data_IF_298685519230
#
_entry.id   IF_298685519230
#
_cell.length_a   1.000
_cell.length_b   1.000
_cell.length_c   1.000
_cell.angle_alpha   90.00
_cell.angle_beta   90.00
_cell.angle_gamma   90.00
#
_symmetry.space_group_name_H-M   'P 1'
#
loop_
_entity.id
_entity.type
_entity.pdbx_description
1 polymer ?
#
# COMPACT_ATOMS: atom_id res chain seq x y z
N UNK A 1 9.65 22.11 -6.20
CA UNK A 1 8.85 21.03 -5.63
C UNK A 1 9.06 21.00 -3.72
N UNK A 2 7.98 21.37 -3.14
CA UNK A 2 7.82 21.21 -1.64
C UNK A 2 9.03 20.13 -0.76
N UNK A 3 9.18 19.95 0.27
CA UNK A 3 9.35 19.19 1.43
C UNK A 3 8.78 18.32 2.34
N UNK A 4 8.85 17.45 2.70
CA UNK A 4 7.81 16.83 3.74
C UNK A 4 8.83 17.18 4.87
N UNK A 5 8.61 17.08 5.85
CA UNK A 5 9.04 16.54 7.14
C UNK A 5 9.13 15.26 7.26
N UNK A 6 9.84 14.41 6.77
CA UNK A 6 10.35 12.81 7.01
C UNK A 6 11.47 12.11 7.72
N UNK A 7 11.82 11.08 8.09
CA UNK A 7 13.01 10.33 8.23
C UNK A 7 13.49 10.02 7.43
N UNK A 8 14.89 9.59 7.32
CA UNK A 8 15.80 10.31 8.57
C UNK A 8 16.18 12.11 8.50
N UNK A 9 15.61 12.16 7.24
CA UNK A 9 15.66 14.01 6.41
C UNK A 9 14.48 14.04 5.95
N UNK A 10 14.40 15.30 5.69
CA UNK A 10 13.11 15.68 4.47
C UNK A 10 12.82 14.99 3.44
N UNK A 11 11.98 14.68 2.81
CA UNK A 11 11.39 13.93 1.92
C UNK A 11 11.37 15.44 0.57
N UNK A 12 11.88 15.17 -0.94
CA UNK A 12 11.37 15.97 -1.87
C UNK A 12 10.58 15.45 -2.46
N UNK A 13 9.44 16.34 -2.49
CA UNK A 13 7.62 15.94 -3.09
C UNK A 13 7.75 16.09 -4.62
N UNK A 14 7.92 15.37 -5.56
CA UNK A 14 7.77 15.85 -6.92
C UNK A 14 5.94 15.56 -7.59
N UNK A 15 5.43 16.26 -7.48
CA UNK A 15 4.26 16.13 -7.89
C UNK A 15 3.75 15.47 -9.38
N UNK A 16 4.76 15.73 -10.26
CA UNK A 16 4.58 15.41 -11.47
C UNK A 16 4.88 14.13 -11.57
N UNK A 17 5.89 13.43 -10.56
CA UNK A 17 6.68 12.08 -10.99
C UNK A 17 6.38 11.43 -9.47
N UNK A 18 4.90 11.49 -8.85
CA UNK A 18 4.72 10.63 -7.32
C UNK A 18 3.34 9.96 -7.83
N UNK A 19 3.12 8.56 -6.94
CA UNK A 19 1.93 7.86 -7.30
C UNK A 19 1.79 7.68 -5.51
N UNK A 20 0.36 7.27 -5.21
CA UNK A 20 0.40 6.67 -3.91
C UNK A 20 -0.17 5.34 -4.31
N UNK A 21 0.63 4.27 -3.50
CA UNK A 21 0.18 2.98 -3.86
C UNK A 21 -0.36 2.58 -2.25
N UNK A 22 -1.93 2.02 -2.80
CA UNK A 22 -2.28 1.27 -1.57
C UNK A 22 -2.12 -0.25 -1.52
N UNK A 23 -1.93 -0.81 -0.61
CA UNK A 23 -1.16 -2.25 -0.43
C UNK A 23 -2.13 -3.05 0.22
N UNK A 24 -3.05 -3.88 -0.30
CA UNK A 24 -3.73 -5.12 0.09
C UNK A 24 -4.92 -4.19 0.89
N UNK A 25 -5.81 -3.44 0.78
CA UNK A 25 -7.00 -3.03 1.55
C UNK A 25 -8.17 -4.10 1.40
N UNK A 26 -7.63 -5.37 1.67
CA UNK A 26 -8.94 -6.65 1.22
C UNK A 26 -9.24 -6.27 2.54
N UNK A 27 -10.55 -7.50 2.57
CA UNK A 27 -12.05 -8.06 3.44
C UNK A 27 -10.98 -8.81 4.01
N UNK A 28 -10.07 -10.06 3.60
CA UNK A 28 -9.31 -11.12 3.52
C UNK A 28 -8.39 -10.37 4.97
N UNK A 29 -7.88 -9.09 4.80
CA UNK A 29 -7.04 -8.93 5.97
C UNK A 29 -7.57 -7.63 7.42
N UNK A 30 -8.87 -7.20 6.30
CA UNK A 30 -9.20 -6.28 7.23
C UNK A 30 -10.39 -6.33 8.43
N UNK A 31 -11.22 -6.93 7.81
CA UNK A 31 -12.50 -7.62 8.09
C UNK A 31 -12.69 -8.73 8.97
N UNK A 32 -13.54 -8.48 10.09
CA UNK A 32 -13.70 -9.69 10.59
C UNK A 32 -14.56 -11.10 9.41
N UNK A 33 -14.14 -12.37 9.68
CA UNK A 33 -14.41 -13.52 9.35
C UNK A 33 -13.51 -13.64 7.98
N UNK A 34 -12.36 -12.93 7.88
CA UNK A 34 -11.63 -12.81 6.76
C UNK A 34 -10.42 -13.90 7.13
N UNK A 35 -9.43 -13.98 5.97
CA UNK A 35 -7.99 -14.62 6.37
C UNK A 35 -7.35 -14.69 7.47
N UNK A 36 -6.88 -13.25 7.86
CA UNK A 36 -6.46 -13.20 8.68
C UNK A 36 -6.64 -13.14 10.12
N UNK A 37 -7.91 -12.56 10.37
CA UNK A 37 -8.47 -13.00 11.30
C UNK A 37 -8.63 -15.02 11.85
N UNK A 38 -9.10 -15.89 10.84
CA UNK A 38 -8.76 -17.31 10.81
C UNK A 38 -7.43 -17.65 11.10
N UNK A 39 -6.54 -17.02 10.63
CA UNK A 39 -5.24 -17.43 11.59
C UNK A 39 -5.11 -16.97 12.72
N UNK A 40 -6.12 -16.82 13.27
CA UNK A 40 -5.83 -16.13 14.67
C UNK A 40 -5.19 -14.63 15.38
N UNK A 41 -5.05 -13.86 14.29
CA UNK A 41 -4.83 -12.41 13.80
C UNK A 41 -5.24 -11.67 14.40
N UNK A 42 -5.19 -10.36 15.45
CA UNK A 42 -5.91 -9.59 15.77
C UNK A 42 -5.98 -8.30 14.73
N UNK A 43 -7.30 -8.44 13.82
CA UNK A 43 -7.72 -7.23 12.96
C UNK A 43 -7.64 -6.39 13.16
N UNK A 44 -8.11 -6.04 14.61
CA UNK A 44 -8.13 -4.47 15.51
C UNK A 44 -6.82 -3.72 15.38
N UNK A 45 -6.14 -4.34 15.18
CA UNK A 45 -4.20 -3.61 14.88
C UNK A 45 -4.58 -3.05 13.83
N UNK A 46 -5.06 -3.40 12.75
CA UNK A 46 -5.20 -2.90 11.35
C UNK A 46 -6.07 -1.91 11.21
N UNK A 47 -6.54 -1.43 11.75
CA UNK A 47 -8.12 -0.80 12.14
C UNK A 47 -7.74 1.33 11.70
N UNK A 48 -6.53 0.94 12.66
CA UNK A 48 -6.34 2.69 12.48
C UNK A 48 -5.72 3.28 11.30
N UNK A 49 -5.31 2.17 10.65
CA UNK A 49 -4.35 3.01 9.30
C UNK A 49 -5.57 3.62 7.99
N UNK A 50 -6.61 2.59 8.13
CA UNK A 50 -7.88 2.45 7.16
C UNK A 50 -8.31 3.80 7.04
N UNK A 51 -8.97 4.57 7.93
CA UNK A 51 -9.32 6.01 7.63
C UNK A 51 -8.09 6.80 7.63
N UNK A 52 -7.00 7.05 7.91
CA UNK A 52 -5.93 7.68 7.00
C UNK A 52 -5.16 7.62 5.88
N UNK A 53 -5.83 6.42 5.47
CA UNK A 53 -5.75 5.87 4.07
C UNK A 53 -6.20 6.18 3.25
N UNK A 54 -8.13 6.58 3.49
CA UNK A 54 -8.96 7.34 2.75
C UNK A 54 -8.32 8.74 2.72
N UNK A 55 -8.02 9.38 3.23
CA UNK A 55 -7.21 10.88 3.49
C UNK A 55 -6.72 10.96 2.69
N UNK A 56 -5.70 10.08 2.72
CA UNK A 56 -4.50 9.99 1.63
C UNK A 56 -5.27 9.93 0.15
N UNK A 57 -6.06 8.71 -0.07
CA UNK A 57 -6.55 8.31 -1.60
C UNK A 57 -7.71 9.75 -2.07
N UNK A 58 -7.88 10.70 -0.86
CA UNK A 58 -9.18 11.94 -0.90
C UNK A 58 -7.94 13.03 -1.66
N UNK A 59 -6.91 12.90 -0.84
CA UNK A 59 -5.50 14.28 -1.05
C UNK A 59 -4.95 14.00 -2.21
N UNK A 60 -4.88 12.65 -2.82
CA UNK A 60 -4.45 12.30 -4.27
C UNK A 60 -5.29 12.70 -5.10
N UNK A 61 -6.54 12.03 -5.50
CA UNK A 61 -7.41 12.60 -6.05
C UNK A 61 -8.20 13.44 -6.37
N UNK A 62 -7.80 14.80 -5.05
CA UNK A 62 -8.00 16.23 -5.42
C UNK A 62 -7.39 16.64 -6.25
N UNK A 63 -5.62 16.28 -5.94
CA UNK A 63 -4.24 16.94 -6.91
C UNK A 63 -4.50 15.97 -8.33
N UNK A 64 -5.26 15.25 -8.41
CA UNK A 64 -5.36 14.36 -9.58
C UNK A 64 -4.36 13.37 -9.99
N UNK A 65 -2.99 13.19 -8.91
CA UNK A 65 -2.10 12.36 -8.93
C UNK A 65 -2.74 10.68 -8.86
N UNK A 66 -1.74 9.77 -9.75
CA UNK A 66 -2.20 8.71 -9.67
C UNK A 66 -1.83 7.58 -8.42
N UNK A 67 -3.17 7.09 -8.38
CA UNK A 67 -3.60 6.16 -7.05
C UNK A 67 -3.47 4.26 -7.69
N UNK A 68 -2.82 3.94 -7.13
CA UNK A 68 -2.27 2.29 -7.24
C UNK A 68 -3.00 1.49 -6.19
N UNK A 69 -3.66 0.59 -6.82
CA UNK A 69 -3.97 -0.17 -5.48
C UNK A 69 -3.51 -2.06 -5.70
N UNK A 70 -3.38 -2.55 -4.64
CA UNK A 70 -2.88 -4.23 -4.73
C UNK A 70 -4.10 -4.93 -4.21
N UNK A 71 -3.98 -6.11 -4.60
CA UNK A 71 -4.86 -7.01 -3.79
C UNK A 71 -3.86 -8.44 -3.89
N UNK A 72 -3.67 -9.07 -3.16
CA UNK A 72 -3.24 -10.29 -3.27
C UNK A 72 -4.08 -11.31 -3.47
N UNK A 73 -3.65 -12.38 -4.47
CA UNK A 73 -4.56 -13.15 -5.15
C UNK A 73 -4.36 -13.90 -5.77
N UNK A 74 -4.74 -15.51 -6.01
CA UNK A 74 -4.14 -16.41 -6.86
C UNK A 74 -5.39 -16.63 -8.04
N UNK A 75 -5.02 -16.95 -9.09
CA UNK A 75 -6.28 -17.43 -10.11
C UNK A 75 -7.41 -18.74 -9.57
N UNK A 76 -8.20 -18.50 -10.24
CA UNK A 76 -9.37 -19.80 -9.40
C UNK A 76 -9.07 -21.54 -9.75
N UNK A 77 -8.18 -21.15 -10.30
CA UNK A 77 -7.54 -22.90 -10.84
C UNK A 77 -5.94 -22.85 -9.88
N UNK A 78 -5.77 -21.81 -9.27
CA UNK A 78 -4.42 -21.90 -8.83
C UNK A 78 -2.80 -22.21 -9.49
N UNK A 79 -3.20 -22.37 -10.69
CA UNK A 79 -1.81 -21.99 -11.71
C UNK A 79 -1.21 -21.23 -11.28
N UNK A 80 -1.22 -20.40 -10.59
CA UNK A 80 -0.04 -19.39 -10.70
C UNK A 80 0.40 -19.17 -8.86
N UNK A 81 -0.20 -20.27 -8.66
CA UNK A 81 0.51 -20.73 -7.21
C UNK A 81 1.97 -21.76 -6.93
N UNK A 82 2.84 -21.15 -6.83
CA UNK A 82 3.92 -21.87 -6.33
C UNK A 82 4.07 -23.32 -5.41
N UNK A 83 3.84 -24.47 -5.70
CA UNK A 83 3.97 -25.10 -4.60
C UNK A 83 4.50 -25.16 -3.31
N UNK A 84 5.70 -24.86 -3.23
CA UNK A 84 6.30 -23.64 -1.87
C UNK A 84 5.45 -22.96 -1.29
N UNK A 85 4.68 -22.26 -1.63
CA UNK A 85 3.71 -21.56 -1.22
C UNK A 85 2.26 -21.86 -0.88
N UNK A 86 2.01 -22.90 -1.34
CA UNK A 86 1.00 -24.07 -1.60
C UNK A 86 0.93 -24.74 0.10
N UNK A 87 2.08 -25.56 -0.10
CA UNK A 87 2.43 -26.16 1.63
C UNK A 87 3.13 -25.22 2.60
N UNK A 88 2.88 -23.79 2.39
CA UNK A 88 3.73 -23.05 4.25
C UNK A 88 2.49 -22.62 4.26
N UNK A 89 2.96 -22.27 5.66
CA UNK A 89 1.36 -21.72 6.31
C UNK A 89 0.54 -23.07 7.69
N UNK A 90 -0.26 -22.55 7.87
CA UNK A 90 -0.94 -23.64 8.69
C UNK A 90 -1.67 -24.31 7.66
N UNK A 91 -1.21 -25.74 8.78
CA UNK A 91 -1.87 -26.70 7.91
C UNK A 91 -3.31 -27.24 7.52
N UNK A 92 -4.25 -26.41 8.44
CA UNK A 92 -5.14 -26.78 8.60
C UNK A 92 -6.68 -25.50 7.80
N UNK A 93 -5.75 -23.99 7.31
CA UNK A 93 -6.33 -23.19 6.12
C UNK A 93 -4.85 -22.81 5.32
N UNK A 94 -5.12 -23.19 4.04
CA UNK A 94 -4.65 -22.63 2.98
C UNK A 94 -5.34 -21.94 2.11
N UNK A 95 -4.11 -21.28 1.05
CA UNK A 95 -4.79 -20.55 -0.16
C UNK A 95 -5.52 -21.35 -0.87
N UNK A 96 -6.60 -20.98 -1.17
CA UNK A 96 -7.57 -21.99 -1.89
C UNK A 96 -8.63 -23.00 -1.36
N UNK A 97 -8.57 -23.39 -0.07
CA UNK A 97 -9.40 -23.49 0.96
C UNK A 97 -10.20 -22.99 1.46
N UNK A 98 -11.81 -23.27 1.57
CA UNK A 98 -13.00 -22.65 2.14
C UNK A 98 -12.52 -21.77 3.31
N UNK A 99 -12.53 -20.75 3.18
CA UNK A 99 -12.84 -19.63 4.85
C UNK A 99 -14.52 -19.10 4.47
N UNK A 100 -14.53 -18.12 5.67
CA UNK A 100 -15.67 -17.50 5.83
C UNK A 100 -15.79 -16.81 4.42
N UNK A 101 -15.36 -15.85 4.37
CA UNK A 101 -15.39 -15.71 3.32
C UNK A 101 -14.82 -15.78 1.46
N UNK A 102 -15.36 -17.29 1.25
CA UNK A 102 -15.11 -17.87 0.21
C UNK A 102 -13.72 -18.21 0.45
N UNK A 103 -13.34 -18.53 -1.21
CA UNK A 103 -11.67 -19.55 -1.07
C UNK A 103 -10.47 -18.37 -0.50
N UNK A 104 -9.60 -19.06 -0.20
CA UNK A 104 -8.76 -18.34 0.49
C UNK A 104 -7.41 -17.27 -0.28
N UNK A 105 -7.89 -16.01 -0.49
CA UNK A 105 -6.73 -15.75 -1.68
C UNK A 105 -7.03 -15.65 -2.72
N UNK A 106 -8.51 -16.10 -3.26
CA UNK A 106 -9.00 -16.73 -4.61
C UNK A 106 -9.33 -15.21 -5.80
N UNK A 107 -9.20 -14.98 -6.52
CA UNK A 107 -9.46 -13.74 -7.25
C UNK A 107 -11.31 -14.04 -7.58
N UNK A 108 -11.75 -13.02 -7.61
CA UNK A 108 -13.04 -13.52 -7.49
C UNK A 108 -14.29 -14.04 -6.43
N UNK A 109 -13.21 -14.21 -5.12
CA UNK A 109 -14.06 -14.42 -4.01
C UNK A 109 -13.55 -13.50 -2.80
N UNK A 110 -15.46 -12.85 -2.49
CA UNK A 110 -15.61 -11.75 -1.53
C UNK A 110 -14.36 -11.31 -0.35
N UNK A 111 -13.42 -12.82 0.08
CA UNK A 111 -12.82 -12.29 0.61
C UNK A 111 -11.24 -11.35 0.03
N UNK A 112 -11.13 -11.45 -1.47
CA UNK A 112 -10.24 -10.42 -1.89
C UNK A 112 -10.67 -8.73 -2.62
N UNK A 113 -11.96 -9.04 -2.29
CA UNK A 113 -12.09 -6.99 -2.29
C UNK A 113 -11.88 -6.62 -1.04
N UNK A 114 -11.85 -5.46 -2.36
CA UNK A 114 -11.24 -4.36 -0.81
C UNK A 114 -12.70 -3.74 -0.39
N UNK A 115 -11.92 -3.18 1.17
CA UNK A 115 -12.94 -2.58 2.00
C UNK A 115 -13.79 -1.59 1.52
N UNK A 116 -14.63 -1.47 1.73
CA UNK A 116 -15.50 -0.20 1.22
C UNK A 116 -14.85 1.27 1.51
N UNK A 117 -14.00 1.70 2.55
CA UNK A 117 -13.54 2.95 3.15
C UNK A 117 -12.27 3.03 1.89
N UNK A 118 -11.52 2.16 1.52
CA UNK A 118 -10.70 2.20 0.37
C UNK A 118 -10.78 1.80 -0.84
N UNK A 119 -12.47 1.39 -1.14
CA UNK A 119 -12.15 0.86 -2.23
C UNK A 119 -11.69 1.59 -4.15
N UNK A 120 -11.33 1.44 -4.60
CA UNK A 120 -10.66 1.97 -5.61
C UNK A 120 -11.51 2.42 -6.47
N UNK A 121 -11.46 3.62 -7.39
CA UNK A 121 -12.26 4.47 -8.34
C UNK A 121 -12.00 3.57 -9.59
N UNK A 122 -13.12 3.69 -10.75
CA UNK A 122 -13.15 2.92 -11.97
C UNK A 122 -11.69 3.39 -13.12
N UNK A 123 -11.09 4.49 -12.63
CA UNK A 123 -9.91 4.85 -13.57
C UNK A 123 -9.06 5.05 -12.48
N UNK A 124 -8.09 4.13 -11.43
CA UNK A 124 -7.62 4.06 -11.00
C UNK A 124 -7.02 2.70 -10.97
N UNK A 125 -5.29 2.49 -11.45
CA UNK A 125 -4.68 1.03 -11.19
C UNK A 125 -5.03 0.13 -10.36
N UNK A 126 -6.11 -1.08 -11.28
CA UNK A 126 -5.73 -2.24 -9.83
C UNK A 126 -4.44 -3.18 -10.61
N UNK A 127 -3.84 -3.64 -9.08
CA UNK A 127 -3.27 -4.76 -9.44
C UNK A 127 -3.44 -6.25 -8.55
N UNK A 128 -3.83 -6.97 -9.33
CA UNK A 128 -3.58 -8.64 -8.70
C UNK A 128 -2.45 -8.70 -8.33
N UNK A 129 -1.36 -9.43 -7.41
CA UNK A 129 -0.45 -10.11 -7.32
C UNK A 129 -0.37 -11.45 -6.49
N UNK A 130 -0.05 -12.33 -7.27
CA UNK A 130 0.46 -13.40 -6.07
C UNK A 130 1.58 -13.83 -5.54
N UNK A 131 2.41 -12.56 -5.44
CA UNK A 131 2.87 -12.41 -4.15
C UNK A 131 2.76 -11.44 -3.10
N UNK A 132 3.91 -11.34 -2.03
CA UNK A 132 3.81 -10.07 -1.29
C UNK A 132 4.72 -9.22 -1.91
N UNK A 133 5.43 -8.86 -2.33
CA UNK A 133 5.91 -7.68 -3.28
C UNK A 133 4.61 -7.28 -4.78
N UNK A 134 4.29 -5.77 -4.70
CA UNK A 134 3.53 -5.71 -5.71
C UNK A 134 4.18 -5.53 -7.27
N UNK A 135 5.76 -5.92 -7.41
CA UNK A 135 6.00 -5.74 -8.36
C UNK A 135 6.47 -7.70 -9.37
N UNK A 136 6.27 -8.54 -8.51
CA UNK A 136 6.33 -10.20 -8.59
C UNK A 136 5.23 -10.41 -9.48
N UNK A 137 5.84 -10.58 -10.90
CA UNK A 137 4.66 -11.22 -12.65
C UNK A 137 3.59 -9.98 -12.33
N UNK A 138 3.39 -8.99 -12.03
CA UNK A 138 2.38 -7.55 -12.25
C UNK A 138 3.12 -6.62 -13.34
N UNK A 139 1.91 -5.82 -13.86
CA UNK A 139 2.62 -4.86 -14.70
C UNK A 139 2.71 -3.41 -13.80
N UNK A 140 3.08 -3.63 -12.83
CA UNK A 140 3.14 -2.24 -11.97
C UNK A 140 4.73 -1.23 -12.59
N UNK A 141 5.52 -2.15 -12.76
CA UNK A 141 6.82 -1.26 -13.09
C UNK A 141 6.69 -0.70 -14.81
N UNK A 142 5.73 -1.56 -15.18
CA UNK A 142 5.97 -0.97 -16.56
C UNK A 142 4.38 0.07 -16.91
N UNK A 143 3.84 0.56 -15.78
CA UNK A 143 2.59 1.14 -15.48
C UNK A 143 3.45 2.64 -14.80
N UNK A 144 4.48 2.28 -14.07
CA UNK A 144 5.15 3.47 -13.19
C UNK A 144 6.49 3.77 -14.19
N UNK A 145 6.75 3.23 -14.97
CA UNK A 145 7.88 4.11 -16.30
C UNK A 145 6.70 4.77 -17.39
N UNK A 146 5.93 3.82 -17.48
CA UNK A 146 5.06 4.72 -18.65
C UNK A 146 4.65 6.08 -18.40
N UNK A 147 4.56 6.63 -16.77
CA UNK A 147 3.74 7.56 -16.12
C UNK A 147 4.73 8.34 -16.14
N UNK A 148 6.23 8.22 -15.94
CA UNK A 148 7.38 8.83 -15.57
C UNK A 148 7.54 8.37 -14.07
N UNK A 149 6.81 7.85 -12.99
CA UNK A 149 6.57 7.71 -11.77
C UNK A 149 8.21 7.48 -11.55
N UNK A 150 8.76 8.15 -10.37
CA UNK A 150 9.97 7.88 -9.65
C UNK A 150 10.03 7.70 -8.24
N UNK A 151 8.53 8.34 -7.90
CA UNK A 151 8.20 8.78 -6.11
C UNK A 151 6.96 7.62 -6.15
N UNK A 152 7.35 7.17 -4.97
CA UNK A 152 5.98 6.50 -4.11
C UNK A 152 5.53 6.58 -3.18
N UNK A 153 4.48 6.71 -2.61
CA UNK A 153 4.18 7.39 -1.29
C UNK A 153 3.39 5.86 -1.29
N UNK A 154 3.98 4.89 0.04
CA UNK A 154 3.34 3.65 0.41
C UNK A 154 2.43 3.47 1.63
N UNK A 155 1.73 2.94 1.41
CA UNK A 155 0.30 2.94 2.64
C UNK A 155 -0.11 1.23 2.23
N UNK A 156 -0.87 0.86 3.26
CA UNK A 156 -1.69 -0.36 3.40
C UNK A 156 -0.78 -1.50 4.37
N UNK A 157 -1.30 -2.62 3.93
CA UNK A 157 -1.06 -4.25 5.11
C UNK A 157 -0.44 -5.04 4.78
N UNK A 158 0.06 -6.17 5.22
CA UNK A 158 0.72 -5.74 6.34
C UNK A 158 1.79 -4.90 6.26
N UNK A 159 2.38 -3.80 7.27
CA UNK A 159 4.09 -3.29 7.67
C UNK A 159 4.60 -4.21 7.01
N UNK A 160 5.12 -5.50 7.73
CA UNK A 160 6.21 -6.22 7.74
C UNK A 160 6.33 -6.99 6.26
N UNK A 161 5.36 -7.02 5.90
CA UNK A 161 5.15 -8.46 5.21
C UNK A 161 4.49 -7.24 3.50
N UNK A 162 3.88 -7.58 3.18
CA UNK A 162 3.19 -6.69 1.66
C UNK A 162 4.33 -5.11 1.38
N UNK A 163 4.29 -4.82 2.17
CA UNK A 163 4.18 -3.40 2.52
C UNK A 163 5.57 -3.00 2.56
N UNK A 164 6.74 -3.69 2.96
CA UNK A 164 8.04 -3.82 3.06
C UNK A 164 8.94 -4.66 2.55
N UNK A 165 8.41 -5.42 1.67
CA UNK A 165 8.60 -6.33 0.54
C UNK A 165 8.77 -5.04 -0.39
N UNK A 166 7.56 -4.66 -0.92
CA UNK A 166 7.00 -3.90 -2.19
C UNK A 166 7.76 -2.31 -2.22
N UNK A 167 8.42 -2.01 -0.72
CA UNK A 167 8.72 -1.15 -0.79
C UNK A 167 10.53 -0.94 -1.23
N UNK A 168 11.11 -2.84 -0.55
CA UNK A 168 12.32 -2.84 -0.63
C UNK A 168 12.76 -3.35 -2.45
N UNK A 169 11.75 -3.80 -3.44
CA UNK A 169 11.77 -3.97 -4.22
C UNK A 169 11.66 -2.34 -5.32
N UNK A 170 10.75 -2.20 -4.68
CA UNK A 170 10.82 -0.49 -5.15
C UNK A 170 11.86 0.18 -5.65
N UNK A 171 12.58 0.14 -4.12
CA UNK A 171 13.96 0.47 -3.86
C UNK A 171 15.00 0.19 -5.11
N UNK A 172 15.38 -0.95 -5.08
CA UNK A 172 16.33 -1.99 -5.68
C UNK A 172 15.90 -1.56 -7.20
N UNK A 173 14.41 -1.30 -7.56
CA UNK A 173 14.56 -0.79 -8.99
C UNK A 173 15.01 1.13 -9.26
N UNK A 174 15.30 1.68 -8.32
CA UNK A 174 15.55 3.13 -8.29
C UNK A 174 14.11 3.84 -7.92
N UNK A 175 13.03 3.51 -7.58
CA UNK A 175 11.73 4.00 -6.77
C UNK A 175 12.45 4.79 -5.48
N UNK A 176 12.07 6.11 -5.55
CA UNK A 176 12.40 6.80 -3.86
C UNK A 176 10.99 6.60 -3.40
N UNK A 177 11.15 5.97 -1.94
CA UNK A 177 9.97 5.91 -1.22
C UNK A 177 9.59 6.18 -0.12
N UNK A 178 8.67 6.31 0.09
CA UNK A 178 8.01 6.90 1.36
C UNK A 178 6.74 6.48 1.65
N UNK A 179 7.21 5.54 3.02
CA UNK A 179 6.31 4.74 3.81
C UNK A 179 5.06 5.91 4.61
N UNK A 180 4.05 6.06 4.62
CA UNK A 180 2.97 6.83 5.73
C UNK A 180 3.26 6.10 7.23
N UNK A 181 3.60 6.23 8.27
CA UNK A 181 3.36 5.35 9.49
C UNK A 181 2.57 5.17 10.00
N UNK A 182 1.41 5.78 9.64
CA UNK A 182 -0.09 5.90 10.54
C UNK A 182 -1.09 5.53 9.17
N UNK A 183 -0.49 5.73 8.37
CA UNK A 183 -1.03 4.92 6.77
C UNK A 183 -0.95 3.41 6.78
N UNK A 184 -0.15 2.84 7.67
CA UNK A 184 -0.09 1.45 7.55
C UNK A 184 -0.05 0.71 8.90
N UNK A 185 -0.26 -0.47 9.27
CA UNK A 185 -0.17 -0.89 10.32
C UNK A 185 -0.06 -3.11 10.24
N UNK A 186 0.06 -3.18 11.28
CA UNK A 186 0.58 -4.91 11.29
C UNK A 186 -0.59 -5.35 12.10
N UNK A 187 -1.20 -7.23 12.39
CA UNK A 187 -1.60 -7.68 13.42
C UNK A 187 -0.57 -6.71 15.16
N UNK A 188 0.81 -7.43 14.67
CA UNK A 188 1.78 -7.16 15.53
C UNK A 188 2.83 -5.57 15.65
N UNK A 189 2.06 -5.27 16.59
CA UNK A 189 2.75 -3.59 16.93
C UNK A 189 3.91 -3.72 16.76
N UNK A 190 4.65 -4.26 17.19
CA UNK A 190 5.90 -4.51 17.82
C UNK A 190 7.09 -4.54 16.05
N UNK A 191 5.74 -5.60 15.53
CA UNK A 191 6.26 -5.97 13.88
C UNK A 191 6.73 -4.88 13.12
N UNK A 192 5.83 -4.10 13.35
CA UNK A 192 5.39 -2.29 12.68
C UNK A 192 6.49 -1.70 13.19
N UNK A 193 6.68 -1.05 14.47
CA UNK A 193 7.92 -0.38 14.95
C UNK A 193 9.37 -0.73 14.65
N UNK A 194 9.27 -1.87 14.46
CA UNK A 194 10.76 -2.45 14.08
C UNK A 194 11.05 -2.30 12.56
N UNK A 195 9.61 -2.44 11.86
CA UNK A 195 9.66 -2.45 10.69
C UNK A 195 10.21 -1.09 9.81
N UNK A 196 9.31 -0.06 10.75
CA UNK A 196 9.50 1.18 10.59
C UNK A 196 10.81 2.02 10.96
N UNK A 197 11.61 1.36 11.73
CA UNK A 197 13.13 1.91 12.00
C UNK A 197 14.10 1.10 11.37
N UNK A 198 13.72 -0.31 10.96
CA UNK A 198 14.67 -0.84 9.96
C UNK A 198 14.58 -0.44 8.55
N UNK A 199 13.62 0.05 8.13
CA UNK A 199 13.64 1.20 6.81
C UNK A 199 14.17 2.53 6.68
N UNK A 200 14.73 3.20 7.48
CA UNK A 200 15.16 4.30 7.87
C UNK A 200 16.64 4.33 8.18
N UNK A 201 16.66 2.88 8.89
CA UNK A 201 18.08 2.82 9.46
C UNK A 201 19.48 3.66 8.49
N UNK A 202 20.51 3.43 8.74
CA UNK A 202 21.63 3.80 7.25
C UNK A 202 21.49 4.97 6.93
N UNK A 203 21.03 5.79 7.13
CA UNK A 203 20.53 7.06 6.48
C UNK A 203 19.34 7.31 5.47
N UNK A 204 18.31 6.16 5.71
CA UNK A 204 17.19 5.99 4.46
C UNK A 204 17.58 5.07 3.37
N UNK A 205 18.48 4.33 3.66
CA UNK A 205 19.21 3.22 2.45
C UNK A 205 17.96 2.41 1.95
N UNK A 206 16.98 2.67 2.27
CA UNK A 206 15.09 1.52 2.00
C UNK A 206 14.51 3.02 1.53
N UNK A 207 14.64 3.90 1.76
CA UNK A 207 13.39 5.09 1.79
C UNK A 207 13.23 5.98 3.47
N UNK A 208 12.42 6.46 3.11
CA UNK A 208 11.58 7.48 4.25
C UNK A 208 10.45 7.37 4.86
N UNK A 209 9.61 7.55 6.03
CA UNK A 209 9.22 7.58 6.83
C UNK A 209 8.76 9.24 7.00
N UNK A 210 7.16 9.00 7.05
CA UNK A 210 6.58 9.96 7.57
C UNK A 210 5.23 9.96 8.25
N UNK A 211 4.44 10.86 8.72
CA UNK A 211 3.49 11.09 9.49
C UNK A 211 2.30 11.47 8.32
N UNK A 212 1.32 11.21 8.30
CA UNK A 212 -0.32 11.47 7.48
C UNK A 212 -0.15 13.22 7.12
N UNK A 213 -0.16 13.29 8.59
CA UNK A 213 -0.79 14.87 8.86
C UNK A 213 0.62 16.03 8.04
N UNK A 214 1.73 15.53 7.80
CA UNK A 214 2.68 16.05 7.21
C UNK A 214 2.56 16.22 6.03
N UNK A 215 2.49 15.32 5.16
CA UNK A 215 1.97 15.06 3.35
C UNK A 215 0.44 15.71 3.58
N UNK A 216 -0.16 15.89 4.04
CA UNK A 216 -1.71 16.13 4.04
C UNK A 216 -1.57 17.53 3.80
N UNK A 217 -0.73 18.28 4.82
CA UNK A 217 -0.40 19.58 5.07
C UNK A 217 0.21 19.99 3.80
N UNK A 218 1.17 19.29 3.22
CA UNK A 218 1.98 19.80 2.37
C UNK A 218 1.13 19.96 1.27
N UNK A 219 0.45 18.98 0.82
CA UNK A 219 -0.73 18.82 -0.41
C UNK A 219 -1.35 20.13 0.03
N UNK A 220 -2.09 20.23 0.69
CA UNK A 220 -2.96 21.10 1.00
C UNK A 220 -2.42 22.42 0.63
N UNK A 221 -1.53 22.96 0.84
CA UNK A 221 -1.09 24.29 0.44
C UNK A 221 -0.31 24.48 -0.63
N UNK A 222 0.34 23.51 -1.33
CA UNK A 222 0.32 23.36 -2.99
C UNK A 222 -0.87 23.78 -3.80
N UNK A 223 -2.06 23.00 -3.48
CA UNK A 223 -3.31 23.13 -4.07
C UNK A 223 -3.81 24.53 -3.54
N UNK A 224 -3.95 25.20 -2.55
CA UNK A 224 -4.49 26.29 -2.65
C UNK A 224 -3.72 27.48 -3.07
N UNK A 225 -1.80 26.98 -3.38
CA UNK A 225 -1.29 27.83 -4.39
C UNK A 225 -1.40 27.96 -5.53
N UNK A 226 -2.21 26.82 -6.31
CA UNK A 226 -2.48 26.89 -7.61
C UNK A 226 -3.75 27.03 -7.73
N UNK A 227 -4.41 27.41 -7.13
CA UNK A 227 -5.95 28.21 -7.29
C UNK A 227 -5.94 29.72 -7.06
N UNK A 228 -4.58 30.36 -6.62
CA UNK A 228 -4.61 31.74 -6.36
C UNK A 228 -4.32 32.52 -7.88
N UNK A 229 -5.49 32.62 -8.97
CA UNK A 229 -4.94 32.77 -10.18
C UNK A 229 -4.54 34.64 -10.39
N UNK A 230 -4.10 35.45 -10.80
CA UNK A 230 -3.65 36.46 -11.23
C UNK A 230 -4.86 37.54 -11.01
N UNK A 231 -4.56 38.33 -9.95
CA UNK A 231 -5.44 39.67 -9.65
C UNK A 231 -4.73 40.43 -10.61
N UNK A 232 -5.16 40.55 -11.74
CA UNK A 232 -4.76 41.54 -12.79
C UNK A 232 -4.29 42.77 -12.63
N UNK A 233 -2.79 43.50 -12.86
CA UNK A 233 -3.18 44.86 -13.05
C UNK A 233 -3.71 45.40 -14.05
#
# INVERSE_FOLDING_TARGET
MPFIDAKPFSFQFDFDHVALVCIDMQRDFCQPGGFAESLGDNIENVQPCIPVIGKLQAAFRKAELPIIHTKECHKPDLSDLPTAKLNRGNPKLKIGDFGPMGRILVDGEPGTEFIAENEPREHEHVISKPGKDAFYLTDLDEYLMRRKISGLVITGVTTEVCVQTTMRCANDRGYDCLLVEDGTDSYFPEFKEFTLKSLVAQGGIVGWTCKSDALLDMMAKEVRGQVSPHKSA
#
